data_IF_291412390874
#
_entry.id   IF_291412390874
#
_cell.length_a   1.000
_cell.length_b   1.000
_cell.length_c   1.000
_cell.angle_alpha   90.00
_cell.angle_beta   90.00
_cell.angle_gamma   90.00
#
_symmetry.space_group_name_H-M   'P 1'
#
loop_
_entity.id
_entity.type
_entity.pdbx_description
1 polymer ?
#
# COMPACT_ATOMS: atom_id res chain seq x y z
N UNK A 1 24.52 7.61 -16.66
CA UNK A 1 24.36 5.77 -16.81
C UNK A 1 23.52 5.45 -17.69
N UNK A 2 22.11 5.74 -17.84
CA UNK A 2 21.52 5.13 -18.62
C UNK A 2 21.75 5.47 -20.12
N UNK A 3 22.48 7.02 -20.24
CA UNK A 3 23.02 7.39 -21.80
C UNK A 3 24.16 6.05 -22.48
N UNK A 4 24.95 5.79 -21.07
CA UNK A 4 26.14 5.39 -21.25
C UNK A 4 25.99 3.39 -21.16
N UNK A 5 24.80 3.42 -20.38
CA UNK A 5 24.93 1.95 -20.63
C UNK A 5 23.31 1.49 -20.45
N UNK A 6 22.59 1.56 -21.32
CA UNK A 6 21.03 1.43 -21.89
C UNK A 6 20.23 0.49 -21.03
N UNK A 7 21.04 -0.77 -21.53
CA UNK A 7 21.16 -1.78 -21.10
C UNK A 7 20.71 -2.50 -19.06
N UNK A 8 21.97 -1.77 -18.71
CA UNK A 8 22.89 -2.12 -17.19
C UNK A 8 21.38 -2.45 -16.63
N UNK A 9 20.14 -2.29 -15.89
CA UNK A 9 19.30 -2.18 -15.34
C UNK A 9 18.58 -4.34 -15.76
N UNK A 10 18.69 -4.12 -16.70
CA UNK A 10 18.12 -5.10 -18.04
C UNK A 10 19.06 -6.40 -17.54
N UNK A 11 20.15 -6.17 -17.34
CA UNK A 11 21.22 -7.37 -17.74
C UNK A 11 21.99 -7.59 -16.11
N UNK A 12 21.35 -6.71 -15.28
CA UNK A 12 21.38 -7.24 -13.88
C UNK A 12 20.30 -7.69 -13.50
N UNK A 13 19.23 -7.51 -13.76
CA UNK A 13 17.87 -7.81 -13.54
C UNK A 13 17.82 -9.48 -14.18
N UNK A 14 18.43 -9.90 -15.17
CA UNK A 14 18.57 -10.94 -15.81
C UNK A 14 19.30 -11.91 -15.53
N UNK A 15 20.13 -11.43 -14.24
CA UNK A 15 20.77 -12.40 -13.87
C UNK A 15 20.00 -12.99 -12.20
N UNK A 16 18.53 -12.64 -11.78
CA UNK A 16 17.89 -13.29 -10.89
C UNK A 16 17.27 -14.74 -10.82
N UNK A 17 17.88 -15.28 -10.24
CA UNK A 17 17.29 -16.98 -10.31
C UNK A 17 15.84 -16.84 -10.79
N UNK A 18 15.09 -16.09 -9.84
CA UNK A 18 13.44 -15.85 -9.59
C UNK A 18 13.00 -14.50 -10.82
N UNK A 19 13.87 -13.97 -10.87
CA UNK A 19 13.32 -13.10 -11.94
C UNK A 19 12.91 -11.54 -11.42
N UNK A 20 12.02 -10.88 -11.77
CA UNK A 20 11.65 -9.24 -11.19
C UNK A 20 9.68 -9.65 -11.22
N UNK A 21 9.57 -9.08 -10.36
CA UNK A 21 7.95 -9.23 -9.25
C UNK A 21 7.78 -7.59 -9.25
N UNK A 22 6.72 -6.85 -10.38
CA UNK A 22 6.14 -5.70 -9.98
C UNK A 22 5.31 -5.16 -8.84
N UNK A 23 5.09 -4.56 -8.32
CA UNK A 23 3.81 -4.46 -6.88
C UNK A 23 3.37 -2.99 -7.85
N UNK A 24 1.76 -3.16 -8.22
CA UNK A 24 1.41 -1.91 -8.65
C UNK A 24 0.29 -1.60 -8.03
N UNK A 25 -0.70 -0.60 -8.19
CA UNK A 25 -1.96 -0.58 -7.77
C UNK A 25 -1.85 1.16 -6.70
N UNK A 26 -3.00 1.58 -6.82
CA UNK A 26 -3.53 3.28 -6.05
C UNK A 26 -2.99 3.07 -4.41
N UNK A 27 -3.20 1.79 -3.81
CA UNK A 27 -2.74 1.65 -2.71
C UNK A 27 -2.34 0.26 -2.51
N UNK A 28 -1.86 0.05 -1.38
CA UNK A 28 -1.40 -0.91 -0.89
C UNK A 28 0.22 -1.51 -1.41
N UNK A 29 0.62 -0.84 -1.90
CA UNK A 29 1.83 -1.40 -2.91
C UNK A 29 3.12 -1.29 -2.08
N UNK A 30 3.42 -1.12 -0.92
CA UNK A 30 4.84 -0.60 0.16
C UNK A 30 4.01 -1.89 0.89
N UNK A 31 2.83 -1.73 1.30
CA UNK A 31 2.67 -3.13 2.79
C UNK A 31 2.36 -4.52 1.64
N UNK A 32 2.09 -4.42 0.52
CA UNK A 32 2.30 -5.70 -0.37
C UNK A 32 3.92 -6.07 -0.86
N UNK A 33 4.33 -4.94 -0.90
CA UNK A 33 6.03 -5.37 -1.03
C UNK A 33 6.63 -5.91 -0.54
N UNK A 34 6.60 -5.21 1.14
CA UNK A 34 7.23 -5.65 2.28
C UNK A 34 6.69 -7.18 3.21
N UNK A 35 4.70 -7.00 2.56
CA UNK A 35 4.79 -8.64 3.03
C UNK A 35 5.62 -9.61 2.22
N UNK A 36 5.35 -9.76 0.93
CA UNK A 36 5.86 -10.66 0.29
C UNK A 36 7.42 -10.57 0.30
N UNK A 37 8.42 -9.58 0.59
CA UNK A 37 9.60 -9.55 0.65
C UNK A 37 9.66 -11.12 1.82
N UNK A 38 9.20 -10.47 3.37
CA UNK A 38 9.27 -11.55 4.33
C UNK A 38 8.84 -12.72 4.04
N UNK A 39 7.55 -13.32 3.30
CA UNK A 39 7.44 -14.10 2.55
C UNK A 39 8.66 -15.24 2.03
N UNK A 40 9.64 -14.39 0.82
CA UNK A 40 10.01 -14.90 0.17
C UNK A 40 11.47 -15.03 0.99
N UNK A 41 11.79 -14.24 1.73
CA UNK A 41 13.28 -14.17 2.72
C UNK A 41 12.44 -15.69 3.71
N UNK A 42 11.47 -15.94 4.19
CA UNK A 42 11.25 -17.00 4.95
C UNK A 42 11.38 -18.11 4.02
N UNK A 43 11.12 -18.38 3.08
CA UNK A 43 11.45 -18.94 1.57
C UNK A 43 12.89 -19.32 1.53
N UNK A 44 13.93 -18.82 2.15
CA UNK A 44 15.33 -18.36 1.92
C UNK A 44 15.94 -18.24 0.76
N UNK A 45 14.78 -17.11 0.53
CA UNK A 45 15.72 -16.30 -0.72
C UNK A 45 16.26 -14.75 -0.40
N UNK A 46 17.57 -14.53 -0.87
CA UNK A 46 17.35 -13.07 -1.22
C UNK A 46 16.76 -11.94 -1.52
N UNK A 47 16.42 -11.12 -1.52
CA UNK A 47 15.29 -10.46 -1.36
C UNK A 47 15.87 -8.99 -1.90
N UNK A 48 15.90 -8.68 -2.91
CA UNK A 48 16.39 -7.24 -3.34
C UNK A 48 15.01 -6.44 -3.33
N UNK A 49 14.94 -5.20 -3.10
CA UNK A 49 13.62 -4.27 -3.03
C UNK A 49 14.18 -2.69 -3.26
N UNK A 50 13.32 -1.81 -3.83
CA UNK A 50 13.60 -0.68 -3.95
C UNK A 50 12.86 -0.22 -2.65
N UNK A 51 14.20 1.33 -2.40
CA UNK A 51 13.13 1.55 -0.80
C UNK A 51 11.84 2.26 -0.96
N UNK A 52 10.92 2.58 -0.13
CA UNK A 52 10.10 3.14 -0.37
C UNK A 52 9.60 4.96 -0.75
N UNK A 53 8.70 5.27 -1.58
CA UNK A 53 8.85 6.24 -2.50
C UNK A 53 9.90 6.61 -3.39
N UNK A 54 11.06 4.98 -3.66
CA UNK A 54 11.80 5.48 -4.96
C UNK A 54 11.26 4.72 -6.27
N UNK A 55 9.98 4.93 -6.47
CA UNK A 55 9.28 4.45 -7.39
C UNK A 55 9.31 4.46 -8.80
N UNK A 56 10.08 5.45 -9.24
CA UNK A 56 10.29 6.12 -9.92
C UNK A 56 11.14 5.60 -11.19
N UNK A 57 11.84 5.62 -12.32
CA UNK A 57 12.50 5.23 -13.16
C UNK A 57 14.32 5.38 -12.69
N UNK A 58 14.61 6.78 -11.98
CA UNK A 58 15.64 7.00 -11.57
C UNK A 58 15.71 6.39 -9.63
N UNK A 59 15.07 6.63 -8.94
CA UNK A 59 15.01 5.66 -8.12
C UNK A 59 15.47 4.20 -7.87
N UNK A 60 14.86 3.43 -9.03
CA UNK A 60 14.85 2.00 -9.63
C UNK A 60 16.29 2.44 -10.10
N UNK A 61 16.60 2.43 -10.47
CA UNK A 61 18.00 2.64 -11.58
C UNK A 61 19.11 3.01 -10.32
N UNK A 62 18.68 3.66 -9.48
CA UNK A 62 20.27 3.83 -8.03
C UNK A 62 19.94 3.06 -7.09
N UNK A 63 18.83 2.23 -6.72
CA UNK A 63 18.91 1.56 -6.19
C UNK A 63 19.09 -0.23 -6.40
N UNK A 64 19.42 -0.08 -7.76
CA UNK A 64 19.67 -1.68 -8.62
C UNK A 64 20.92 -0.97 -8.42
N UNK A 65 21.77 -0.12 -8.83
CA UNK A 65 23.11 0.35 -8.95
C UNK A 65 23.87 0.45 -7.50
N UNK A 66 23.22 0.68 -6.28
CA UNK A 66 23.64 0.74 -5.25
C UNK A 66 24.31 -0.36 -4.76
N UNK A 67 23.26 -1.79 -5.02
CA UNK A 67 23.29 -2.87 -4.87
C UNK A 67 24.32 -3.79 -5.65
N UNK A 68 24.46 -3.44 -6.85
CA UNK A 68 24.94 -3.93 -7.94
C UNK A 68 26.58 -3.57 -7.45
N UNK A 69 27.42 -4.91 -7.56
CA UNK A 69 28.91 -4.86 -7.38
C UNK A 69 29.34 -4.58 -8.76
N UNK A 70 30.63 -3.43 -8.61
CA UNK A 70 31.63 -3.93 -9.97
C UNK A 70 31.65 -4.65 -11.08
N UNK A 71 31.45 -5.85 -10.36
CA UNK A 71 31.50 -6.93 -11.89
C UNK A 71 30.12 -6.99 -12.49
N UNK A 72 28.88 -5.75 -12.02
CA UNK A 72 27.81 -6.14 -12.69
C UNK A 72 27.10 -7.13 -12.67
N UNK A 73 27.19 -8.00 -10.73
CA UNK A 73 26.21 -8.50 -10.21
C UNK A 73 25.38 -8.12 -8.89
N UNK A 74 24.46 -8.53 -8.97
CA UNK A 74 23.59 -8.55 -7.98
C UNK A 74 23.65 -9.73 -6.59
N UNK A 75 23.83 -9.52 -5.27
CA UNK A 75 23.50 -10.64 -4.58
C UNK A 75 21.87 -10.69 -3.56
N UNK A 76 21.20 -10.94 -4.75
CA UNK A 76 19.79 -11.28 -4.46
C UNK A 76 19.62 -12.47 -6.06
N UNK A 77 18.06 -13.37 -5.40
CA UNK A 77 17.81 -14.25 -5.91
C UNK A 77 16.33 -13.69 -6.64
N UNK A 78 15.66 -12.56 -6.19
CA UNK A 78 14.29 -12.25 -7.01
C UNK A 78 14.55 -10.19 -6.67
N UNK A 79 13.88 -9.86 -7.18
CA UNK A 79 13.83 -8.46 -7.53
C UNK A 79 12.22 -8.30 -6.85
N UNK A 80 12.32 -7.42 -5.79
CA UNK A 80 10.26 -7.27 -5.33
C UNK A 80 10.31 -5.66 -5.67
N UNK A 81 9.70 -5.01 -6.77
CA UNK A 81 10.01 -3.93 -6.98
C UNK A 81 8.26 -3.12 -6.61
N UNK A 82 8.28 -2.29 -6.01
CA UNK A 82 7.25 -1.16 -6.19
C UNK A 82 7.35 -0.37 -7.09
N UNK A 83 6.29 -0.48 -8.10
CA UNK A 83 6.49 0.71 -8.80
C UNK A 83 4.95 1.93 -9.10
N UNK A 84 5.77 2.86 -9.71
CA UNK A 84 4.82 3.72 -10.00
C UNK A 84 4.25 3.64 -11.34
N UNK A 85 2.44 3.55 -11.32
CA UNK A 85 1.59 3.38 -12.46
C UNK A 85 2.04 4.37 -13.81
N UNK A 86 2.53 5.46 -13.27
CA UNK A 86 3.08 6.31 -14.16
C UNK A 86 4.05 6.45 -15.19
N UNK A 87 4.61 5.44 -14.42
CA UNK A 87 6.45 5.09 -14.98
C UNK A 87 6.61 3.53 -15.40
N UNK A 88 5.72 2.56 -15.30
CA UNK A 88 5.66 1.63 -14.87
C UNK A 88 5.67 1.29 -16.26
N UNK A 89 5.11 1.19 -17.33
CA UNK A 89 5.44 0.36 -18.69
C UNK A 89 6.94 1.10 -19.44
N UNK A 90 7.64 1.96 -18.95
CA UNK A 90 8.64 2.73 -19.20
C UNK A 90 9.58 1.60 -18.68
N UNK A 91 9.50 1.25 -17.41
CA UNK A 91 10.37 0.34 -16.35
C UNK A 91 10.22 -0.66 -16.77
N UNK A 92 8.81 -1.13 -17.13
CA UNK A 92 8.47 -2.89 -17.46
C UNK A 92 9.47 -3.02 -19.01
N UNK A 93 9.62 -2.32 -20.16
CA UNK A 93 10.43 -2.53 -21.06
C UNK A 93 11.66 -2.71 -20.95
N UNK A 94 12.14 -1.93 -20.06
CA UNK A 94 13.82 -2.07 -19.31
C UNK A 94 13.97 -3.18 -18.46
N UNK A 95 13.31 -3.34 -17.56
CA UNK A 95 13.43 -5.19 -16.86
C UNK A 95 12.77 -5.93 -17.30
N UNK A 96 11.74 -5.93 -18.11
CA UNK A 96 10.95 -7.06 -18.74
C UNK A 96 10.53 -8.66 -17.72
N UNK A 97 9.68 -7.60 -16.29
CA UNK A 97 9.29 -8.37 -14.79
C UNK A 97 8.67 -9.79 -15.75
N UNK A 98 9.44 -10.65 -14.67
CA UNK A 98 8.31 -11.82 -14.56
C UNK A 98 7.49 -12.50 -14.53
N UNK A 99 6.93 -10.99 -13.54
CA UNK A 99 5.65 -11.55 -12.50
C UNK A 99 4.96 -9.74 -12.39
N UNK A 100 3.60 -9.85 -12.31
CA UNK A 100 2.92 -8.67 -11.44
C UNK A 100 1.98 -8.86 -10.62
N UNK A 101 1.91 -7.95 -9.43
CA UNK A 101 0.49 -7.75 -8.83
C UNK A 101 -0.29 -6.57 -9.61
N UNK A 102 -1.59 -6.47 -9.56
CA UNK A 102 -2.36 -5.00 -9.21
C UNK A 102 -3.63 -4.83 -8.19
N UNK A 103 -3.18 -4.30 -7.54
CA UNK A 103 -3.76 -4.50 -6.35
C UNK A 103 -5.38 -3.89 -6.30
N UNK A 104 -5.34 -2.64 -6.50
CA UNK A 104 -6.70 -1.83 -7.07
C UNK A 104 -6.26 -0.65 -7.87
N UNK A 105 -7.62 -0.33 -8.85
CA UNK A 105 -7.72 0.75 -9.31
C UNK A 105 -8.39 1.84 -8.70
N UNK A 106 -8.12 3.03 -7.60
CA UNK A 106 -8.56 4.20 -7.35
C UNK A 106 -8.84 5.77 -7.67
N UNK A 107 -9.28 6.36 -7.32
CA UNK A 107 -9.21 7.80 -7.73
C UNK A 107 -8.38 7.86 -6.51
N UNK A 108 -7.21 8.58 -7.15
CA UNK A 108 -5.75 8.91 -6.79
C UNK A 108 -5.24 10.12 -7.56
N UNK A 109 -4.70 10.82 -6.91
CA UNK A 109 -3.74 11.98 -8.07
C UNK A 109 -4.49 12.37 -9.15
N UNK A 110 -5.42 12.64 -8.97
CA UNK A 110 -5.93 13.39 -10.06
C UNK A 110 -5.59 14.22 -11.08
N UNK A 111 -5.15 15.43 -10.30
CA UNK A 111 -3.71 16.47 -11.03
C UNK A 111 -2.82 15.68 -11.77
N UNK A 112 -2.62 14.54 -11.34
CA UNK A 112 -1.30 14.02 -12.65
C UNK A 112 -1.56 13.20 -13.70
N UNK A 113 -2.98 12.11 -13.28
CA UNK A 113 -3.17 11.63 -14.03
C UNK A 113 -4.89 12.22 -14.76
N UNK A 114 -5.67 12.77 -13.84
CA UNK A 114 -6.72 12.93 -14.77
C UNK A 114 -7.83 12.19 -14.66
N UNK A 115 -8.12 11.41 -15.29
CA UNK A 115 -9.24 10.19 -14.76
C UNK A 115 -8.86 8.84 -15.03
N UNK A 116 -10.07 8.02 -14.03
CA UNK A 116 -9.36 6.76 -13.91
C UNK A 116 -8.90 5.98 -14.91
N UNK A 117 -9.54 6.24 -16.03
CA UNK A 117 -9.20 5.42 -17.28
C UNK A 117 -7.82 5.49 -18.10
N UNK A 118 -7.08 6.88 -17.50
CA UNK A 118 -5.96 7.04 -17.95
C UNK A 118 -4.80 5.98 -17.18
N UNK A 119 -5.35 5.53 -15.85
CA UNK A 119 -4.73 4.90 -15.40
C UNK A 119 -5.25 3.27 -15.86
N UNK A 120 -6.11 3.02 -15.67
CA UNK A 120 -6.39 1.60 -16.53
C UNK A 120 -5.75 1.51 -17.77
N UNK A 121 -5.38 2.45 -18.45
CA UNK A 121 -4.49 2.51 -19.95
C UNK A 121 -3.05 2.09 -19.54
N UNK A 122 -2.80 2.74 -18.51
CA UNK A 122 -1.04 2.39 -18.13
C UNK A 122 -1.10 0.85 -17.50
N UNK A 123 -2.34 0.25 -16.94
CA UNK A 123 -2.10 -0.83 -16.06
C UNK A 123 -2.20 -2.02 -17.92
N UNK A 124 -2.70 -1.52 -18.95
CA UNK A 124 -2.48 -2.83 -20.15
C UNK A 124 -1.40 -2.31 -20.60
N UNK A 125 -0.60 -1.44 -20.82
CA UNK A 125 0.40 -0.82 -21.07
C UNK A 125 1.76 -1.61 -20.36
N UNK A 126 1.23 -1.70 -19.15
CA UNK A 126 2.19 -2.50 -18.16
C UNK A 126 2.01 -4.41 -18.60
N UNK A 127 0.57 -4.48 -18.29
CA UNK A 127 0.30 -5.71 -18.51
C UNK A 127 1.03 -6.37 -19.68
N UNK A 128 1.01 -5.65 -20.79
CA UNK A 128 1.81 -5.90 -21.97
C UNK A 128 3.11 -5.89 -22.05
N UNK A 129 3.88 -5.78 -20.96
CA UNK A 129 5.02 -5.99 -20.96
C UNK A 129 5.67 -7.25 -20.15
N UNK A 130 4.88 -7.88 -19.22
CA UNK A 130 4.69 -8.55 -18.23
C UNK A 130 5.28 -9.81 -19.10
N UNK A 131 6.14 -11.01 -18.78
CA UNK A 131 6.61 -12.02 -18.86
C UNK A 131 5.92 -13.07 -19.69
N UNK A 132 5.04 -13.66 -17.80
CA UNK A 132 5.02 -15.01 -17.75
C UNK A 132 3.40 -14.89 -17.19
N UNK A 133 3.03 -13.66 -15.52
CA UNK A 133 1.87 -14.51 -15.08
C UNK A 133 1.61 -13.15 -14.16
N UNK A 134 0.29 -12.40 -14.04
CA UNK A 134 -0.49 -11.47 -13.22
C UNK A 134 -0.99 -11.76 -12.48
N UNK A 135 -0.80 -11.40 -11.10
CA UNK A 135 -2.04 -11.41 -10.19
C UNK A 135 -2.62 -10.11 -9.95
N UNK A 136 -4.32 -10.54 -10.01
CA UNK A 136 -5.53 -9.66 -10.00
C UNK A 136 -6.53 -9.21 -8.66
N UNK A 137 -6.17 -8.36 -8.43
CA UNK A 137 -7.49 -8.17 -7.26
C UNK A 137 -9.01 -8.44 -8.20
N UNK A 138 -9.88 -9.62 -7.55
CA UNK A 138 -11.26 -10.17 -8.31
C UNK A 138 -12.09 -9.15 -8.01
N UNK A 139 -12.16 -8.42 -6.94
CA UNK A 139 -12.85 -7.79 -6.44
C UNK A 139 -12.76 -6.41 -6.83
N UNK A 140 -12.27 -5.85 -7.95
CA UNK A 140 -11.90 -4.17 -8.52
C UNK A 140 -12.50 -4.91 -9.83
N UNK A 141 -13.74 -4.15 -10.27
CA UNK A 141 -14.27 -4.34 -11.62
C UNK A 141 -13.13 -4.14 -12.29
N UNK A 142 -12.29 -2.78 -12.32
CA UNK A 142 -11.47 -2.77 -13.52
C UNK A 142 -10.58 -4.00 -13.40
N UNK A 143 -9.94 -4.61 -12.38
CA UNK A 143 -8.55 -5.36 -12.70
C UNK A 143 -9.71 -6.53 -13.22
N UNK A 144 -10.55 -6.78 -12.85
CA UNK A 144 -12.34 -8.00 -13.29
C UNK A 144 -12.20 -8.06 -14.85
N UNK A 145 -12.00 -6.55 -15.36
CA UNK A 145 -12.01 -6.79 -16.75
C UNK A 145 -11.04 -6.83 -17.46
N UNK A 146 -9.63 -6.12 -17.01
CA UNK A 146 -8.36 -6.73 -17.65
C UNK A 146 -7.99 -7.71 -17.55
N UNK A 147 -8.56 -8.95 -16.54
CA UNK A 147 -8.30 -10.36 -16.16
C UNK A 147 -8.67 -10.98 -17.33
N UNK A 148 -9.98 -10.58 -17.42
CA UNK A 148 -11.35 -11.48 -18.92
C UNK A 148 -10.12 -11.23 -20.31
N UNK A 149 -9.78 -10.08 -20.67
CA UNK A 149 -8.48 -9.42 -21.74
C UNK A 149 -7.72 -10.11 -21.86
N UNK A 150 -6.77 -10.57 -20.78
CA UNK A 150 -5.70 -11.07 -20.73
C UNK A 150 -5.68 -12.91 -20.80
N UNK A 151 -7.20 -13.35 -19.99
CA UNK A 151 -6.71 -14.69 -20.39
C UNK A 151 -7.48 -14.84 -21.65
N UNK A 152 -8.20 -13.89 -22.32
CA UNK A 152 -8.69 -14.20 -23.92
C UNK A 152 -7.31 -13.96 -24.52
N UNK A 153 -6.01 -13.56 -24.04
CA UNK A 153 -5.27 -12.95 -25.10
C UNK A 153 -4.66 -14.19 -24.83
N UNK A 154 -4.59 -14.98 -23.73
CA UNK A 154 -3.66 -16.34 -23.55
C UNK A 154 -2.29 -16.42 -23.24
N UNK A 155 -1.80 -14.81 -23.12
CA UNK A 155 -0.23 -15.25 -23.25
C UNK A 155 0.44 -14.68 -21.75
N UNK A 156 -0.65 -14.67 -20.90
CA UNK A 156 -0.15 -14.84 -19.43
C UNK A 156 -0.96 -15.73 -19.31
N UNK A 157 -0.27 -15.80 -17.36
CA UNK A 157 -1.07 -16.85 -16.50
C UNK A 157 -1.65 -15.80 -15.40
N UNK A 158 -3.08 -15.77 -15.74
CA UNK A 158 -4.04 -15.02 -14.50
C UNK A 158 -4.12 -15.43 -13.81
N UNK A 159 -3.85 -14.84 -12.20
CA UNK A 159 -4.47 -15.46 -11.68
C UNK A 159 -4.94 -14.17 -10.59
N UNK A 160 -5.84 -14.74 -9.28
CA UNK A 160 -6.67 -14.04 -8.85
C UNK A 160 -6.33 -13.78 -7.26
N UNK A 161 -7.08 -12.69 -6.14
CA UNK A 161 -7.06 -12.71 -5.22
C UNK A 161 -8.10 -12.32 -4.61
N UNK A 162 -8.42 -12.10 -3.03
CA UNK A 162 -9.78 -10.95 -3.16
C UNK A 162 -10.55 -10.97 -1.76
N UNK A 163 -11.80 -11.35 -1.30
CA UNK A 163 -12.28 -11.47 -0.33
C UNK A 163 -13.50 -12.17 -0.59
N UNK A 164 -13.94 -12.69 0.59
CA UNK A 164 -15.52 -13.44 0.13
C UNK A 164 -17.02 -12.16 0.17
N UNK A 165 -17.71 -12.59 -0.23
CA UNK A 165 -18.79 -11.79 -0.57
C UNK A 165 -19.47 -11.24 1.05
N UNK A 166 -19.18 -12.08 1.78
CA UNK A 166 -19.70 -11.89 3.08
C UNK A 166 -18.75 -10.50 3.76
N UNK A 167 -17.54 -11.22 4.04
CA UNK A 167 -16.66 -10.22 3.75
C UNK A 167 -16.31 -8.70 3.54
N UNK A 168 -16.41 -8.65 2.16
CA UNK A 168 -16.96 -7.99 1.24
C UNK A 168 -18.71 -6.65 1.89
N UNK A 169 -19.47 -7.38 2.09
CA UNK A 169 -20.73 -6.72 2.78
C UNK A 169 -20.98 -6.27 4.09
N UNK A 170 -19.62 -6.90 5.26
CA UNK A 170 -19.30 -6.83 6.50
C UNK A 170 -18.38 -5.00 6.21
N UNK A 171 -17.68 -4.36 5.47
CA UNK A 171 -17.23 -3.29 4.96
C UNK A 171 -18.06 -2.17 5.38
N UNK A 172 -17.98 -1.43 6.20
CA UNK A 172 -18.88 -0.14 6.09
C UNK A 172 -18.53 0.67 4.95
N UNK A 173 -17.50 0.98 4.31
CA UNK A 173 -17.64 1.36 3.44
C UNK A 173 -17.37 0.10 2.22
N UNK A 174 -17.44 -0.11 1.74
CA UNK A 174 -16.93 -1.63 0.95
C UNK A 174 -14.90 -1.41 0.77
N UNK A 175 -14.55 -1.81 0.21
CA UNK A 175 -13.05 -1.69 -0.38
C UNK A 175 -12.63 -0.59 -1.28
N UNK A 176 -13.42 0.49 -0.95
CA UNK A 176 -13.68 1.92 -1.30
C UNK A 176 -12.81 1.99 -3.27
N UNK A 177 -13.80 0.78 -4.21
CA UNK A 177 -12.76 0.65 -5.46
C UNK A 177 -13.12 1.77 -6.56
N UNK A 178 -12.94 2.28 -7.29
CA UNK A 178 -13.06 2.72 -8.16
C UNK A 178 -14.72 2.37 -8.86
N UNK A 179 -15.28 1.79 -8.58
CA UNK A 179 -16.74 0.74 -8.61
C UNK A 179 -17.35 1.92 -9.72
N UNK A 180 -18.03 2.70 -9.43
CA UNK A 180 -18.41 4.26 -9.71
C UNK A 180 -18.20 4.74 -11.28
N UNK A 181 -16.85 4.23 -11.41
CA UNK A 181 -16.57 5.40 -12.47
C UNK A 181 -16.72 3.83 -14.26
N UNK A 182 -16.52 2.85 -13.94
CA UNK A 182 -16.67 1.85 -14.85
C UNK A 182 -17.66 1.59 -15.19
N UNK A 183 -18.94 1.58 -14.93
CA UNK A 183 -20.52 1.34 -15.45
C UNK A 183 -20.38 0.06 -15.82
N UNK A 184 -19.41 -0.83 -15.44
CA UNK A 184 -19.55 -2.18 -15.28
C UNK A 184 -20.36 -3.17 -14.64
N UNK A 185 -21.26 -3.92 -15.21
CA UNK A 185 -21.75 -4.83 -14.14
C UNK A 185 -20.95 -5.42 -13.93
N UNK A 186 -21.53 -6.15 -12.06
CA UNK A 186 -20.34 -6.71 -11.21
C UNK A 186 -20.21 -8.12 -12.33
N UNK A 187 -18.79 -8.11 -12.84
CA UNK A 187 -18.24 -10.09 -13.25
C UNK A 187 -18.59 -11.11 -12.83
N UNK A 188 -19.05 -11.77 -13.07
CA UNK A 188 -18.78 -13.04 -11.69
C UNK A 188 -17.66 -13.78 -11.40
N UNK A 189 -18.36 -14.06 -9.89
CA UNK A 189 -16.85 -13.99 -9.06
C UNK A 189 -15.84 -15.14 -9.38
N UNK A 190 -14.91 -14.68 -9.84
CA UNK A 190 -13.64 -15.72 -10.58
C UNK A 190 -13.09 -16.69 -9.00
N UNK A 191 -12.70 -17.76 -8.82
CA UNK A 191 -12.08 -18.28 -8.50
C UNK A 191 -10.80 -17.25 -7.56
N UNK A 192 -10.36 -17.47 -6.44
CA UNK A 192 -9.12 -16.80 -5.82
C UNK A 192 -8.04 -17.79 -5.24
N UNK A 193 -7.33 -17.61 -5.33
CA UNK A 193 -5.93 -18.48 -5.27
C UNK A 193 -5.83 -17.93 -3.34
N UNK A 194 -5.74 -17.02 -2.95
CA UNK A 194 -6.11 -16.86 -1.86
C UNK A 194 -7.45 -15.64 -1.88
N UNK A 195 -7.86 -16.03 -0.65
CA UNK A 195 -9.32 -14.67 -0.10
C UNK A 195 -9.66 -14.84 1.22
N UNK A 196 -9.51 -13.87 1.29
CA UNK A 196 -10.27 -13.57 3.06
C UNK A 196 -11.44 -13.44 3.29
N UNK A 197 -11.39 -14.83 4.28
CA UNK A 197 -12.96 -14.96 4.56
C UNK A 197 -13.59 -14.54 5.94
N UNK A 198 -12.37 -14.07 6.90
CA UNK A 198 -12.43 -13.16 7.98
C UNK A 198 -11.41 -12.17 7.91
N UNK A 199 -11.91 -11.02 8.56
CA UNK A 199 -10.81 -10.17 9.06
C UNK A 199 -11.37 -9.38 10.64
N UNK A 200 -10.65 -9.15 11.43
CA UNK A 200 -11.21 -8.51 12.66
C UNK A 200 -9.91 -8.09 13.53
N UNK A 201 -10.27 -6.65 13.52
CA UNK A 201 -9.11 -6.25 14.37
C UNK A 201 -7.87 -6.64 13.60
N UNK A 202 -6.70 -7.55 14.14
CA UNK A 202 -5.32 -7.56 13.78
C UNK A 202 -5.46 -8.98 13.41
N UNK A 203 -6.84 -10.03 13.30
CA UNK A 203 -6.61 -11.18 13.11
C UNK A 203 -7.37 -11.49 11.62
N UNK A 204 -7.04 -12.23 10.85
CA UNK A 204 -7.64 -12.90 9.40
C UNK A 204 -7.98 -14.10 9.36
N UNK A 205 -8.65 -14.67 8.48
CA UNK A 205 -8.45 -15.37 8.00
C UNK A 205 -9.00 -15.75 6.92
N UNK A 206 -7.64 -16.55 6.34
CA UNK A 206 -7.13 -16.55 4.59
C UNK A 206 -7.18 -17.74 4.47
N UNK A 207 -8.58 -17.73 3.20
CA UNK A 207 -7.96 -19.45 2.58
C UNK A 207 -7.51 -19.39 1.14
N UNK A 208 -6.66 -19.73 1.28
CA UNK A 208 -5.13 -20.40 0.56
C UNK A 208 -5.36 -21.99 0.05
N UNK A 209 -5.78 -22.02 -1.43
CA UNK A 209 -5.99 -23.68 -2.44
C UNK A 209 -7.37 -24.09 -1.77
N UNK A 210 -8.55 -23.65 -0.48
CA UNK A 210 -9.35 -23.99 -0.18
C UNK A 210 -9.27 -24.55 1.35
N UNK A 211 -7.87 -24.43 1.66
CA UNK A 211 -7.78 -24.37 3.09
C UNK A 211 -7.59 -23.09 4.27
N UNK A 212 -8.24 -23.23 5.05
CA UNK A 212 -8.47 -21.51 5.84
C UNK A 212 -7.18 -21.52 6.60
N UNK A 213 -6.73 -20.30 6.67
CA UNK A 213 -5.04 -20.34 7.56
C UNK A 213 -5.42 -18.96 8.67
N UNK A 214 -5.59 -19.29 9.95
CA UNK A 214 -5.20 -18.02 10.57
C UNK A 214 -4.27 -17.60 10.33
N UNK A 215 -4.47 -15.79 10.74
CA UNK A 215 -3.14 -15.16 10.71
C UNK A 215 -3.29 -13.81 11.48
N UNK A 216 -2.51 -13.58 12.24
CA UNK A 216 -2.19 -12.61 12.91
C UNK A 216 -1.31 -11.53 11.77
N UNK A 217 -1.84 -10.41 12.13
CA UNK A 217 -1.80 -8.95 10.96
C UNK A 217 -0.75 -8.54 12.07
N UNK A 218 0.27 -7.60 11.21
CA UNK A 218 0.97 -6.36 11.89
C UNK A 218 0.02 -5.18 11.95
N UNK A 219 -0.58 -4.55 11.30
CA UNK A 219 -1.72 -3.27 10.85
C UNK A 219 -3.21 -4.34 10.96
N UNK A 220 -4.21 -3.41 11.36
CA UNK A 220 -5.46 -3.94 11.31
C UNK A 220 -5.71 -3.32 10.16
N UNK A 221 -7.23 -4.20 9.77
CA UNK A 221 -8.05 -3.91 9.11
C UNK A 221 -8.08 -4.54 7.59
N UNK A 222 -9.33 -4.70 6.64
CA UNK A 222 -9.29 -5.38 5.56
C UNK A 222 -8.43 -5.64 4.50
N UNK A 223 -7.92 -4.13 4.03
CA UNK A 223 -7.33 -3.79 3.30
C UNK A 223 -5.56 -4.28 3.73
N UNK A 224 -5.31 -4.94 4.98
CA UNK A 224 -4.06 -5.69 5.20
C UNK A 224 -4.24 -6.72 5.14
N UNK A 225 -5.09 -7.24 5.25
CA UNK A 225 -5.61 -8.92 4.80
C UNK A 225 -5.60 -8.99 3.43
N UNK A 226 -6.10 -8.47 2.28
CA UNK A 226 -6.12 -8.52 1.08
C UNK A 226 -4.94 -8.15 0.79
N UNK A 227 -3.75 -7.11 1.23
CA UNK A 227 -2.79 -7.46 0.77
C UNK A 227 -1.78 -8.56 1.08
N UNK A 228 -2.49 -9.04 2.05
CA UNK A 228 -1.62 -10.60 2.64
C UNK A 228 -1.97 -11.81 1.57
N UNK A 229 -3.60 -11.40 1.27
CA UNK A 229 -3.87 -12.53 0.28
C UNK A 229 -3.28 -12.12 -1.01
N UNK A 230 -3.14 -11.25 -1.79
CA UNK A 230 -2.11 -10.50 -2.92
C UNK A 230 -0.74 -11.09 -2.73
N UNK A 231 0.17 -11.05 -1.72
CA UNK A 231 1.21 -11.78 -1.41
C UNK A 231 1.63 -12.92 -1.63
N UNK A 232 0.76 -13.80 -1.03
CA UNK A 232 0.40 -15.57 -0.64
C UNK A 232 0.36 -15.97 -2.31
N UNK A 233 -0.71 -15.18 -2.70
CA UNK A 233 -0.71 -15.36 -3.82
C UNK A 233 0.27 -15.49 -5.15
N UNK A 234 0.54 -14.27 -5.06
CA UNK A 234 2.10 -14.00 -5.53
C UNK A 234 2.94 -14.72 -5.53
N UNK A 235 3.22 -15.15 -4.24
CA UNK A 235 4.81 -15.74 -3.32
C UNK A 235 4.22 -17.21 -3.74
N UNK A 236 3.47 -17.90 -3.49
CA UNK A 236 2.55 -19.22 -4.51
C UNK A 236 3.41 -19.48 -6.15
N UNK A 237 2.75 -18.08 -6.51
CA UNK A 237 2.81 -18.28 -8.52
C UNK A 237 4.33 -18.10 -8.69
N UNK A 238 5.69 -17.53 -7.55
CA UNK A 238 6.57 -17.41 -7.72
C UNK A 238 7.40 -18.25 -7.47
N UNK A 239 7.19 -19.49 -6.29
CA UNK A 239 7.63 -20.30 -5.68
C UNK A 239 7.05 -21.36 -5.97
N UNK A 240 6.17 -22.04 -6.85
CA UNK A 240 5.41 -23.46 -7.42
C UNK A 240 5.60 -23.84 -6.14
N UNK A 241 6.10 -25.45 -6.39
CA UNK A 241 6.12 -26.69 -5.34
C UNK A 241 7.18 -26.07 -4.01
N UNK A 242 7.54 -25.22 -4.02
CA UNK A 242 8.25 -24.67 -2.86
C UNK A 242 7.59 -23.80 -1.82
N UNK A 243 6.39 -23.09 -2.40
CA UNK A 243 5.56 -22.47 -1.68
C UNK A 243 5.50 -23.09 -0.16
N UNK A 244 5.00 -22.52 0.54
CA UNK A 244 4.87 -23.40 2.34
C UNK A 244 4.01 -22.73 2.64
N UNK A 245 2.32 -22.57 3.07
CA UNK A 245 1.82 -21.44 3.70
C UNK A 245 1.97 -21.54 4.88
N UNK A 246 2.49 -22.29 5.92
CA UNK A 246 2.90 -22.07 7.34
C UNK A 246 4.01 -21.22 7.19
N UNK A 247 5.20 -21.43 6.37
CA UNK A 247 6.23 -20.12 6.55
C UNK A 247 5.21 -18.90 6.16
N UNK A 248 4.79 -18.59 5.06
CA UNK A 248 4.22 -17.30 4.59
C UNK A 248 3.02 -16.82 5.98
N UNK A 249 2.43 -17.71 6.55
CA UNK A 249 1.71 -17.06 7.63
C UNK A 249 2.93 -16.82 9.15
N UNK A 250 3.93 -17.40 9.00
CA UNK A 250 4.77 -17.05 10.18
C UNK A 250 5.65 -15.96 9.64
N UNK A 251 5.59 -15.57 8.41
CA UNK A 251 6.68 -14.42 7.79
C UNK A 251 5.56 -12.84 8.63
N UNK A 252 4.10 -13.18 7.77
CA UNK A 252 3.69 -12.17 8.16
C UNK A 252 3.80 -11.43 9.75
N UNK A 253 3.08 -13.01 10.68
CA UNK A 253 3.05 -12.55 12.03
C UNK A 253 4.61 -11.67 12.32
N UNK A 254 5.63 -11.76 11.66
CA UNK A 254 6.83 -11.60 12.57
C UNK A 254 7.27 -10.30 11.88
N UNK A 255 6.20 -10.48 10.91
CA UNK A 255 6.90 -8.75 9.80
C UNK A 255 6.24 -7.24 10.28
N UNK A 256 7.32 -6.23 10.54
CA UNK A 256 7.24 -4.69 11.19
C UNK A 256 6.20 -4.13 9.92
N UNK A 257 4.97 -3.53 9.92
CA UNK A 257 4.30 -2.67 9.86
C UNK A 257 5.08 -1.49 9.00
N UNK A 258 4.83 -1.25 7.62
CA UNK A 258 5.30 -0.45 6.79
C UNK A 258 5.10 1.00 7.62
N UNK A 259 5.99 2.05 7.38
CA UNK A 259 5.49 3.22 7.80
C UNK A 259 3.85 4.15 7.47
N UNK A 260 3.55 4.67 8.84
CA UNK A 260 2.48 5.38 8.81
C UNK A 260 0.94 4.16 8.33
N UNK A 261 1.07 3.16 8.65
CA UNK A 261 0.13 2.76 8.30
C UNK A 261 -0.14 1.70 9.89
N UNK A 262 -0.72 2.75 10.76
CA UNK A 262 -0.72 1.98 11.93
C UNK A 262 0.68 1.68 13.21
N UNK A 263 1.50 2.10 12.36
CA UNK A 263 2.91 2.45 12.94
C UNK A 263 2.59 3.27 14.30
N UNK A 264 2.65 2.71 15.41
CA UNK A 264 2.91 3.09 16.63
C UNK A 264 4.36 3.47 17.47
N UNK A 265 4.34 4.68 17.81
CA UNK A 265 5.72 5.11 18.15
C UNK A 265 5.89 5.32 19.11
N UNK A 266 6.97 5.45 20.06
CA UNK A 266 6.81 5.78 22.06
C UNK A 266 8.00 6.40 22.12
N UNK A 267 6.92 8.01 22.31
CA UNK A 267 8.08 8.78 22.64
C UNK A 267 7.81 9.14 24.26
N UNK A 268 8.86 9.59 24.95
CA UNK A 268 8.58 10.50 26.17
C UNK A 268 7.40 9.30 27.13
N UNK A 269 7.22 8.19 27.12
CA UNK A 269 6.20 7.65 27.64
C UNK A 269 5.17 7.76 27.13
N UNK A 270 4.45 8.12 25.75
CA UNK A 270 3.85 8.62 25.22
C UNK A 270 3.45 7.29 24.04
N UNK A 271 2.70 6.68 23.48
CA UNK A 271 2.31 6.47 22.43
C UNK A 271 1.64 7.10 21.35
N UNK A 272 1.93 6.98 20.21
CA UNK A 272 1.63 7.69 19.19
C UNK A 272 0.78 6.93 17.60
N UNK A 273 -0.21 6.45 17.64
CA UNK A 273 -0.23 6.03 16.35
C UNK A 273 -0.54 6.86 15.18
N UNK A 274 0.09 6.16 13.98
CA UNK A 274 0.15 7.33 12.90
C UNK A 274 -0.41 6.60 12.06
N UNK A 275 -1.38 7.19 11.41
CA UNK A 275 -2.55 7.06 10.58
C UNK A 275 -2.06 7.62 9.18
N UNK A 276 -1.41 6.97 8.01
CA UNK A 276 -1.59 8.07 7.12
C UNK A 276 -2.52 7.91 5.93
N UNK A 277 -2.96 9.14 5.55
CA UNK A 277 -3.95 9.45 4.53
C UNK A 277 -3.04 9.92 3.25
N UNK A 278 -3.56 9.63 1.91
CA UNK A 278 -3.32 10.06 0.50
C UNK A 278 -3.89 10.01 0.01
N UNK A 279 -5.63 9.58 0.07
CA UNK A 279 -6.57 9.78 -0.78
C UNK A 279 -8.05 9.52 -0.15
N UNK A 280 -9.18 9.59 -0.33
CA UNK A 280 -10.44 9.37 0.30
C UNK A 280 -10.23 7.84 0.77
N UNK A 281 -9.89 6.98 -0.07
CA UNK A 281 -9.59 5.05 0.30
C UNK A 281 -9.26 5.14 1.47
N UNK A 282 -7.87 5.57 1.41
CA UNK A 282 -6.61 5.28 2.96
C UNK A 282 -6.96 6.44 4.07
N UNK A 283 -8.19 7.52 3.87
CA UNK A 283 -8.79 8.19 5.03
C UNK A 283 -9.80 7.19 5.50
N UNK A 284 -10.96 6.72 4.55
CA UNK A 284 -12.05 6.36 5.21
C UNK A 284 -11.76 4.59 5.38
N UNK A 285 -10.87 3.80 5.59
CA UNK A 285 -10.08 2.83 5.84
C UNK A 285 -9.44 2.62 7.24
N UNK A 286 -8.86 3.58 7.47
CA UNK A 286 -8.68 4.36 8.63
C UNK A 286 -9.36 4.78 9.53
N UNK A 287 -10.11 5.57 9.39
CA UNK A 287 -11.19 5.65 10.44
C UNK A 287 -12.40 4.57 10.45
N UNK A 288 -12.78 3.93 8.94
CA UNK A 288 -13.46 2.51 9.54
C UNK A 288 -12.84 1.34 10.75
N UNK A 289 -11.70 1.21 10.98
CA UNK A 289 -11.26 0.46 11.69
C UNK A 289 -10.40 1.18 12.77
N UNK A 290 -10.79 2.25 13.54
CA UNK A 290 -10.39 2.66 14.47
C UNK A 290 -11.09 1.91 15.69
N UNK A 291 -10.25 1.88 16.67
CA UNK A 291 -11.41 1.26 18.37
C UNK A 291 -11.60 2.10 18.58
N UNK A 292 -12.89 2.04 18.24
CA UNK A 292 -13.40 3.48 18.96
C UNK A 292 -13.50 4.63 18.34
N UNK A 293 -13.74 5.69 19.41
CA UNK A 293 -13.82 6.93 19.44
C UNK A 293 -12.41 7.26 19.61
N UNK A 294 -11.61 8.08 18.88
CA UNK A 294 -9.95 8.51 19.42
C UNK A 294 -10.21 9.91 20.34
N UNK A 295 -9.78 9.25 21.63
CA UNK A 295 -9.46 11.05 22.49
C UNK A 295 -8.53 11.67 22.40
N UNK A 296 -7.66 11.72 21.31
CA UNK A 296 -6.62 13.01 21.42
C UNK A 296 -6.01 12.34 19.65
N UNK A 297 -6.53 13.50 18.97
CA UNK A 297 -6.49 13.69 17.84
C UNK A 297 -5.91 14.72 17.06
N UNK A 298 -4.50 14.40 16.21
CA UNK A 298 -3.72 15.38 15.47
C UNK A 298 -4.63 15.22 13.67
N UNK A 299 -4.70 16.39 13.27
CA UNK A 299 -4.88 16.03 11.51
C UNK A 299 -4.45 16.85 10.88
N UNK A 300 -3.41 16.27 10.06
CA UNK A 300 -2.04 16.97 9.51
C UNK A 300 -2.41 16.67 7.93
N UNK A 301 -2.35 18.22 6.93
CA UNK A 301 -2.73 18.13 5.81
C UNK A 301 -2.04 19.14 4.75
N UNK A 302 -1.57 18.95 4.12
CA UNK A 302 -0.60 19.46 3.22
C UNK A 302 -0.72 19.18 1.42
N UNK A 303 0.27 20.22 0.79
CA UNK A 303 0.09 20.36 -0.52
C UNK A 303 0.84 19.16 -1.31
N UNK A 304 0.97 18.64 -0.57
CA UNK A 304 1.29 16.56 -1.54
C UNK A 304 0.12 16.06 -2.04
N UNK A 305 -0.94 16.42 -1.40
CA UNK A 305 -2.02 16.09 -2.35
C UNK A 305 -3.09 17.51 -2.53
N UNK A 306 -2.27 17.38 -4.11
CA UNK A 306 -3.01 18.80 -4.62
C UNK A 306 -4.33 19.14 -4.49
N UNK A 307 -5.15 17.73 -4.92
CA UNK A 307 -6.99 18.30 -4.58
C UNK A 307 -7.49 17.59 -3.44
N UNK A 308 -8.00 18.44 -2.54
CA UNK A 308 -8.37 18.17 -1.08
C UNK A 308 -9.59 17.98 -1.91
N UNK A 309 -9.97 18.26 -2.46
CA UNK A 309 -11.60 17.49 -2.70
C UNK A 309 -12.16 16.21 -2.30
N UNK A 310 -11.70 15.31 -2.20
CA UNK A 310 -12.00 13.76 -1.63
C UNK A 310 -11.85 14.11 -0.02
N UNK A 311 -11.95 14.90 0.34
CA UNK A 311 -11.87 15.04 1.86
C UNK A 311 -13.25 15.32 2.49
N UNK A 312 -13.85 16.03 1.41
CA UNK A 312 -15.61 16.22 1.60
C UNK A 312 -15.73 14.93 1.48
N UNK A 313 -15.78 13.82 1.13
CA UNK A 313 -16.73 12.42 0.71
C UNK A 313 -16.48 11.71 1.61
N UNK A 314 -15.39 12.07 2.63
CA UNK A 314 -15.65 11.19 3.90
C UNK A 314 -16.29 10.80 4.71
N UNK A 315 -16.66 10.08 5.26
CA UNK A 315 -17.04 9.72 6.50
C UNK A 315 -16.65 9.90 7.75
N UNK A 316 -16.26 11.28 8.89
CA UNK A 316 -15.88 11.62 9.69
C UNK A 316 -16.99 11.30 11.19
N UNK A 317 -17.73 10.06 11.15
CA UNK A 317 -18.75 9.62 12.14
C UNK A 317 -17.52 8.96 13.23
N UNK A 318 -16.56 8.72 13.09
CA UNK A 318 -15.77 8.01 14.15
C UNK A 318 -14.72 9.18 14.71
N UNK A 319 -14.84 10.44 14.85
CA UNK A 319 -14.48 11.41 14.80
C UNK A 319 -15.32 12.54 15.82
N UNK A 320 -15.09 12.45 17.08
CA UNK A 320 -15.91 13.51 17.78
C UNK A 320 -15.09 14.65 17.74
N UNK A 321 -13.99 15.12 17.76
CA UNK A 321 -13.41 15.82 18.22
C UNK A 321 -11.91 15.80 17.42
N UNK A 322 -11.31 16.70 16.93
CA UNK A 322 -10.06 17.14 16.47
C UNK A 322 -8.71 17.75 17.67
N UNK A 323 -7.95 17.62 18.20
CA UNK A 323 -7.23 19.00 19.31
C UNK A 323 -6.49 19.53 18.28
N UNK A 324 -6.15 19.15 17.46
CA UNK A 324 -4.91 19.61 16.50
C UNK A 324 -5.14 19.78 15.15
N UNK A 325 -5.26 20.50 14.12
CA UNK A 325 -5.36 20.71 12.80
C UNK A 325 -3.74 21.36 12.33
N UNK A 326 -2.89 20.78 11.68
CA UNK A 326 -1.89 21.26 10.96
C UNK A 326 -1.62 21.31 9.30
N UNK A 327 -0.58 21.49 8.95
CA UNK A 327 -0.36 21.36 7.70
C UNK A 327 -0.73 22.84 6.99
N UNK A 328 -0.09 23.14 5.61
CA UNK A 328 -0.27 24.56 4.96
C UNK A 328 -2.06 24.30 4.69
N UNK A 329 -2.47 22.89 4.48
CA UNK A 329 -3.83 23.20 4.14
C UNK A 329 -4.40 22.28 5.16
N UNK A 330 -4.52 22.47 6.27
CA UNK A 330 -5.28 22.32 7.55
C UNK A 330 -6.56 23.33 7.69
N UNK A 331 -6.41 24.15 7.23
CA UNK A 331 -7.80 25.41 7.14
C UNK A 331 -9.16 24.03 6.09
N UNK A 332 -8.89 23.52 5.31
CA UNK A 332 -9.65 22.36 4.23
C UNK A 332 -10.26 21.61 5.53
N UNK A 333 -9.34 21.10 6.18
CA UNK A 333 -9.99 19.75 7.60
C UNK A 333 -10.74 20.84 8.04
N UNK A 334 -10.63 21.69 8.43
CA UNK A 334 -11.32 22.97 9.77
C UNK A 334 -12.63 22.66 9.30
N UNK A 335 -12.50 23.67 7.69
CA UNK A 335 -13.77 23.39 7.22
C UNK A 335 -15.11 22.66 7.41
N UNK A 336 -14.36 21.40 6.83
CA UNK A 336 -15.11 19.93 6.85
C UNK A 336 -15.88 19.89 7.95
N UNK A 337 -14.70 19.68 9.20
CA UNK A 337 -15.12 19.45 10.35
C UNK A 337 -16.17 20.70 11.00
N UNK A 338 -16.09 21.63 10.57
CA UNK A 338 -17.04 22.92 10.70
C UNK A 338 -18.87 22.50 9.96
N UNK A 339 -18.36 21.84 8.94
CA UNK A 339 -19.76 21.47 8.10
C UNK A 339 -20.18 20.11 8.53
N UNK A 340 -19.71 19.12 9.35
CA UNK A 340 -19.90 18.08 10.03
C UNK A 340 -20.51 18.68 11.40
N UNK A 341 -20.67 20.01 11.85
CA UNK A 341 -20.81 20.37 13.37
C UNK A 341 -20.13 20.15 14.13
N UNK A 342 -18.87 19.38 14.18
CA UNK A 342 -18.15 18.76 14.93
C UNK A 342 -16.63 20.20 15.23
N UNK A 343 -16.24 20.07 16.39
CA UNK A 343 -15.57 20.70 17.44
C UNK A 343 -14.10 20.36 17.18
N UNK A 344 -13.65 21.40 17.19
CA UNK A 344 -11.89 21.34 17.08
C UNK A 344 -11.08 22.21 17.71
N UNK A 345 -9.49 22.25 18.26
CA UNK A 345 -8.88 22.97 19.31
C UNK A 345 -8.32 23.65 18.25
N UNK A 346 -7.22 23.90 17.82
CA UNK A 346 -6.20 24.90 17.46
C UNK A 346 -6.38 24.56 16.05
N UNK A 347 -5.72 25.57 15.19
CA UNK A 347 -4.92 25.08 13.81
C UNK A 347 -3.69 25.47 14.25
N UNK A 348 -2.53 24.99 14.10
CA UNK A 348 -1.10 25.30 14.15
C UNK A 348 -0.33 24.95 12.81
N UNK A 349 -0.36 25.58 11.91
CA UNK A 349 0.29 25.24 10.58
C UNK A 349 1.75 24.32 10.35
N UNK A 350 2.33 24.38 11.56
CA UNK A 350 3.95 23.81 11.59
C UNK A 350 3.43 22.73 12.44
N UNK A 351 3.90 21.47 11.55
CA UNK A 351 3.18 20.00 12.04
C UNK A 351 4.54 19.54 13.22
N UNK A 352 5.88 20.40 13.35
CA UNK A 352 5.98 20.13 14.29
C UNK A 352 5.96 20.62 15.75
N UNK A 353 5.12 22.04 15.73
CA UNK A 353 4.95 22.36 16.76
C UNK A 353 3.25 21.68 17.07
N UNK A 354 3.00 21.35 16.39
CA UNK A 354 1.26 20.87 16.38
C UNK A 354 1.90 19.27 17.29
N UNK A 355 3.00 19.03 16.78
CA UNK A 355 3.30 17.59 17.16
C UNK A 355 3.70 17.68 18.78
N UNK A 356 4.61 19.05 19.16
CA UNK A 356 5.15 19.12 20.39
C UNK A 356 4.09 20.07 21.59
N UNK A 357 2.96 20.70 20.78
CA UNK A 357 1.29 20.48 21.37
C UNK A 357 1.01 19.93 21.95
N UNK A 358 0.62 18.69 21.32
CA UNK A 358 -0.04 17.51 21.43
C UNK A 358 0.78 16.54 22.78
N UNK A 359 2.18 16.43 22.59
CA UNK A 359 3.03 15.97 23.66
C UNK A 359 2.92 16.46 24.94
N UNK A 360 2.77 18.15 24.89
CA UNK A 360 2.67 19.01 25.95
C UNK A 360 1.55 19.20 26.66
N UNK A 361 0.43 18.55 26.03
CA UNK A 361 -0.99 18.52 26.71
C UNK A 361 -1.16 17.50 27.54
N UNK A 362 -2.64 17.33 28.03
CA UNK A 362 -3.17 16.17 29.04
C UNK A 362 -2.39 14.31 27.86
N UNK A 363 -2.53 13.50 29.11
CA UNK A 363 -2.26 12.13 28.39
C UNK A 363 -3.97 11.81 27.39
N UNK A 364 -3.88 11.46 26.87
CA UNK A 364 -5.02 10.49 26.37
C UNK A 364 -5.41 9.62 27.55
N UNK A 365 -6.75 9.16 27.31
CA UNK A 365 -7.22 8.05 28.44
C UNK A 365 -6.97 6.89 27.68
N UNK A 366 -7.21 6.69 26.02
CA UNK A 366 -6.62 5.54 25.72
C UNK A 366 -5.76 5.37 25.79
N UNK A 367 -4.47 5.96 26.57
CA UNK A 367 -3.13 5.69 26.61
C UNK A 367 -2.35 6.32 24.85
N UNK A 368 -3.02 6.50 23.87
CA UNK A 368 -2.42 6.90 22.76
C UNK A 368 -2.80 7.72 22.18
N UNK A 369 -1.75 8.87 21.56
CA UNK A 369 -2.82 9.97 20.44
C UNK A 369 -2.84 9.08 18.90
N UNK A 370 -3.78 9.78 18.46
CA UNK A 370 -4.36 9.18 17.02
C UNK A 370 -3.51 10.22 15.76
N UNK A 371 -2.99 10.39 15.20
CA UNK A 371 -2.82 10.92 14.03
C UNK A 371 -2.32 10.82 12.81
N UNK A 372 -3.42 11.45 12.13
CA UNK A 372 -3.84 11.59 10.30
C UNK A 372 -2.83 12.19 9.72
N UNK A 373 -2.04 11.86 9.02
CA UNK A 373 -1.02 12.72 8.39
C UNK A 373 -0.87 12.30 6.80
N UNK A 374 -0.93 12.82 6.40
CA UNK A 374 -0.49 12.77 4.88
C UNK A 374 1.33 12.18 4.49
N UNK A 375 1.68 12.20 3.46
CA UNK A 375 2.91 11.44 3.28
C UNK A 375 4.00 12.69 3.87
N UNK A 376 4.39 13.83 3.53
CA UNK A 376 5.28 15.01 3.56
C UNK A 376 4.84 15.29 5.54
N UNK A 377 3.78 15.66 6.01
CA UNK A 377 3.58 15.74 7.51
C UNK A 377 3.75 14.86 8.40
N UNK A 378 3.66 13.47 7.92
CA UNK A 378 4.11 11.93 8.60
C UNK A 378 5.79 12.39 8.94
N UNK A 379 6.49 12.48 7.08
CA UNK A 379 7.96 12.13 7.61
C UNK A 379 8.69 13.56 8.27
N UNK A 380 8.03 14.76 8.13
CA UNK A 380 8.36 15.89 9.00
C UNK A 380 8.20 15.30 10.61
N UNK A 381 7.02 14.98 10.81
CA UNK A 381 6.60 14.08 12.38
C UNK A 381 7.63 13.35 12.41
N UNK A 382 8.36 12.53 12.07
CA UNK A 382 9.46 11.42 12.43
C UNK A 382 10.39 11.64 12.24
N UNK A 383 10.52 12.88 11.50
CA UNK A 383 12.05 13.22 12.09
C UNK A 383 12.10 14.05 13.27
N UNK A 384 11.34 14.82 13.58
CA UNK A 384 11.13 16.02 14.59
C UNK A 384 11.19 14.85 15.71
N UNK A 385 10.64 13.29 15.84
CA UNK A 385 10.53 13.00 16.65
C UNK A 385 11.69 11.60 17.00
N UNK A 386 12.71 11.97 16.31
CA UNK A 386 13.91 11.30 16.09
C UNK A 386 14.25 9.95 15.54
N UNK A 387 12.79 9.79 14.47
CA UNK A 387 12.92 8.25 14.17
C UNK A 387 13.18 8.44 12.84
N UNK A 388 14.72 7.82 12.64
CA UNK A 388 15.36 7.84 11.01
C UNK A 388 14.38 7.94 9.84
N UNK A 389 14.62 8.57 9.20
CA UNK A 389 13.93 7.99 7.31
C UNK A 389 14.52 6.28 6.77
N UNK A 390 13.74 5.88 6.74
CA UNK A 390 14.23 4.45 5.88
C UNK A 390 15.07 4.37 5.20
N UNK A 391 15.49 5.92 4.54
CA UNK A 391 16.29 5.58 3.19
C UNK A 391 18.06 5.03 3.76
N UNK A 392 18.18 5.16 4.97
CA UNK A 392 19.33 4.60 5.60
C UNK A 392 19.04 3.49 5.71
N UNK A 393 19.05 2.74 4.82
CA UNK A 393 19.73 1.27 5.22
C UNK A 393 18.82 0.63 6.00
N UNK A 394 17.93 -0.63 5.65
CA UNK A 394 17.24 -1.73 5.92
C UNK A 394 18.65 -2.65 6.65
N UNK A 395 19.55 -2.80 7.10
CA UNK A 395 20.38 -3.66 7.37
C UNK A 395 19.69 -4.80 8.13
#
# INVERSE_FOLDING_TARGET
MQKLAPNVMRDVASQLPYGVVFVLGSNGKSTTTNLLSAVMREHGLRVFTNPSGANMPQGIASAILAETSLTGRMDADIAILEIDEGYGAVIARQLKPDTAVILNLLVDQIYRFGEPDKVAAMFRGIAAEIGSSIVLNRDDNFLGTLGTELEAEGRLNVEYFGVTPEVQASAPHGQVSARDFSGAAATALRSAVAEVVQADGYDAKISFAGTVHDVRMPSRGIHYAVDIAAAFTLAARNLGDRFDIAKAVSAVQTTKTVYGRGEVLHVNGREIEILMLKNLASLQLNLDYLEGTPDSVLFAYDESSKDPSWLYAADLSKLDHVDVISGPKGAFVALRLAYEGKDFGVIEPDVTKAVQRMLDGPRPKSGKHTFFLDYDQMMATRRYLGYKDLEAGAA
#
